data_IF_641973346242
#
_entry.id   IF_641973346242
#
_cell.length_a   1.000
_cell.length_b   1.000
_cell.length_c   1.000
_cell.angle_alpha   90.00
_cell.angle_beta   90.00
_cell.angle_gamma   90.00
#
_symmetry.space_group_name_H-M   'P 1'
#
loop_
_entity.id
_entity.type
_entity.pdbx_description
1 polymer ?
#
# COMPACT_ATOMS: atom_id res chain seq x y z
N UNK A 1 -11.37 16.09 -16.90
CA UNK A 1 -11.69 15.30 -15.46
C UNK A 1 -12.11 14.25 -15.20
N UNK A 2 -12.23 12.92 -14.62
CA UNK A 2 -12.75 11.74 -15.01
C UNK A 2 -13.46 12.23 -13.77
N UNK A 3 -14.58 11.17 -13.68
CA UNK A 3 -15.87 11.57 -12.89
C UNK A 3 -15.77 9.85 -12.36
N UNK A 4 -15.34 9.83 -11.16
CA UNK A 4 -14.95 7.71 -10.77
C UNK A 4 -15.91 7.59 -9.62
N UNK A 5 -16.43 6.37 -9.24
CA UNK A 5 -16.88 5.81 -8.46
C UNK A 5 -16.18 4.88 -7.76
N UNK A 6 -16.09 4.01 -6.80
CA UNK A 6 -15.17 3.60 -6.05
C UNK A 6 -16.03 2.52 -5.24
N UNK A 7 -16.50 1.35 -5.68
CA UNK A 7 -16.90 0.26 -5.20
C UNK A 7 -16.18 -1.49 -5.39
N UNK A 8 -16.48 -2.01 -3.91
CA UNK A 8 -17.10 -1.77 -2.85
C UNK A 8 -15.88 -0.33 -2.40
N UNK A 9 -15.70 0.13 -0.98
CA UNK A 9 -14.97 1.09 -0.42
C UNK A 9 -15.32 1.07 1.10
N UNK A 10 -13.96 0.58 1.62
CA UNK A 10 -13.81 -0.02 2.93
C UNK A 10 -12.31 0.98 3.41
N UNK A 11 -12.01 0.67 4.59
CA UNK A 11 -11.13 1.20 4.98
C UNK A 11 -9.55 1.31 4.38
N UNK A 12 -9.86 -0.61 3.33
CA UNK A 12 -8.23 -0.10 2.53
C UNK A 12 -8.30 0.72 1.32
N UNK A 13 -9.17 1.29 0.67
CA UNK A 13 -9.28 2.20 -0.27
C UNK A 13 -8.65 3.53 0.43
N UNK A 14 -8.74 3.95 1.56
CA UNK A 14 -9.01 5.09 2.31
C UNK A 14 -7.90 6.32 1.34
N UNK A 15 -6.34 5.18 1.72
CA UNK A 15 -5.51 6.09 0.69
C UNK A 15 -5.84 6.71 -0.55
N UNK A 16 -6.45 6.02 -1.74
CA UNK A 16 -6.87 6.85 -3.23
C UNK A 16 -7.80 7.70 -2.56
N UNK A 17 -8.40 8.26 -1.59
CA UNK A 17 -9.03 9.32 -1.52
C UNK A 17 -8.41 10.50 -1.53
N UNK A 18 -6.99 10.67 -0.96
CA UNK A 18 -6.07 11.31 -0.26
C UNK A 18 -4.91 11.60 -1.64
N UNK A 19 -4.62 10.43 -2.19
CA UNK A 19 -3.66 10.76 -2.90
C UNK A 19 -3.85 9.95 -4.82
N UNK A 20 -5.47 10.09 -4.84
CA UNK A 20 -5.35 9.97 -6.61
C UNK A 20 -5.41 11.05 -7.07
N UNK A 21 -4.49 10.87 -8.38
CA UNK A 21 -4.44 12.46 -9.22
C UNK A 21 -5.52 13.51 -9.58
N UNK A 22 -5.29 14.31 -9.40
CA UNK A 22 -6.25 15.63 -9.97
C UNK A 22 -6.61 15.28 -10.99
N UNK A 23 -6.42 14.56 -12.26
CA UNK A 23 -7.74 14.11 -13.41
C UNK A 23 -8.71 13.50 -12.84
N UNK A 24 -8.74 12.63 -11.87
CA UNK A 24 -9.75 12.05 -11.37
C UNK A 24 -11.06 12.93 -10.17
N UNK A 25 -11.79 12.76 -10.56
CA UNK A 25 -12.85 13.62 -9.70
C UNK A 25 -13.99 12.21 -8.65
N UNK A 26 -13.94 12.09 -7.53
CA UNK A 26 -14.53 10.99 -6.76
C UNK A 26 -16.15 11.80 -6.70
N UNK A 27 -17.15 10.88 -7.30
CA UNK A 27 -18.64 11.66 -7.27
C UNK A 27 -19.03 10.51 -6.54
N UNK A 28 -18.71 9.42 -6.31
CA UNK A 28 -19.77 8.26 -5.25
C UNK A 28 -18.83 7.19 -4.34
N UNK A 29 -18.84 7.14 -3.28
CA UNK A 29 -18.19 5.61 -2.57
C UNK A 29 -19.21 4.67 -2.56
N UNK A 30 -19.05 3.93 -2.83
CA UNK A 30 -20.37 3.39 -2.12
C UNK A 30 -19.63 1.94 -1.23
N UNK A 31 -20.46 1.83 -0.20
CA UNK A 31 -20.26 0.39 0.51
C UNK A 31 -21.42 -0.51 0.95
N UNK A 32 -20.98 -1.53 1.14
CA UNK A 32 -21.99 -2.37 1.06
C UNK A 32 -22.83 -2.16 2.60
N UNK A 33 -24.09 -2.64 2.07
CA UNK A 33 -25.29 -2.67 3.74
C UNK A 33 -24.79 -2.95 5.11
N UNK A 34 -25.30 -2.25 5.89
CA UNK A 34 -24.84 -2.72 7.36
C UNK A 34 -23.70 -2.72 7.87
N UNK A 35 -22.55 -1.29 7.18
CA UNK A 35 -21.60 -0.69 7.77
C UNK A 35 -21.38 0.41 8.75
N UNK A 36 -22.76 0.77 8.45
CA UNK A 36 -23.66 1.71 9.32
C UNK A 36 -22.97 3.35 9.16
N UNK A 37 -22.10 3.30 7.76
CA UNK A 37 -21.63 4.28 7.65
C UNK A 37 -22.30 5.26 6.37
N UNK A 38 -23.52 4.86 5.85
CA UNK A 38 -24.54 5.61 4.76
C UNK A 38 -24.47 7.11 4.97
N UNK A 39 -24.60 8.02 4.37
CA UNK A 39 -24.38 9.22 4.35
C UNK A 39 -23.42 10.24 5.48
N UNK A 40 -22.72 9.53 6.11
CA UNK A 40 -21.63 10.10 6.63
C UNK A 40 -20.27 10.62 5.95
N UNK A 41 -19.91 11.63 6.15
CA UNK A 41 -18.47 11.76 5.54
C UNK A 41 -17.68 10.69 5.82
N UNK A 42 -16.39 10.58 4.80
CA UNK A 42 -15.47 9.74 4.71
C UNK A 42 -14.55 10.11 6.02
N UNK A 43 -14.45 11.40 6.97
CA UNK A 43 -13.90 11.53 7.61
C UNK A 43 -13.75 11.00 9.20
N UNK A 44 -15.13 10.37 8.94
CA UNK A 44 -15.23 9.36 10.78
C UNK A 44 -14.46 8.06 10.42
N UNK A 45 -13.84 7.72 9.45
CA UNK A 45 -13.29 6.87 9.56
C UNK A 45 -11.36 7.21 9.77
N UNK A 46 -11.10 8.37 9.76
CA UNK A 46 -9.90 8.80 10.61
C UNK A 46 -10.27 10.01 11.53
N UNK A 47 -11.35 10.19 12.25
CA UNK A 47 -11.89 10.92 13.21
C UNK A 47 -11.07 12.73 12.84
N UNK A 48 -11.13 13.14 11.40
CA UNK A 48 -10.97 14.00 11.41
C UNK A 48 -11.95 15.61 10.33
N UNK A 49 -11.17 16.40 10.05
CA UNK A 49 -12.88 17.33 9.46
C UNK A 49 -13.06 16.78 8.53
N UNK A 50 -14.39 17.37 8.27
CA UNK A 50 -15.28 16.74 7.13
C UNK A 50 -14.71 16.88 5.49
N UNK A 51 -14.26 16.00 4.45
CA UNK A 51 -13.54 16.38 3.62
C UNK A 51 -14.26 16.21 1.96
N UNK A 52 -15.79 15.98 2.36
CA UNK A 52 -16.76 16.19 1.73
C UNK A 52 -17.25 15.16 0.82
N UNK A 53 -16.88 13.76 0.86
CA UNK A 53 -17.45 12.53 0.23
C UNK A 53 -18.20 11.90 0.99
N UNK A 54 -19.31 11.74 0.81
CA UNK A 54 -20.18 10.72 1.59
C UNK A 54 -20.38 9.42 1.30
N UNK A 55 -20.91 8.32 1.95
CA UNK A 55 -21.18 7.56 1.47
C UNK A 55 -22.44 6.89 0.80
N UNK A 56 -22.20 6.10 0.18
CA UNK A 56 -24.13 5.85 -0.58
C UNK A 56 -23.76 4.19 -0.22
N UNK A 57 -25.08 3.62 0.05
CA UNK A 57 -24.98 2.03 -0.12
C UNK A 57 -25.95 1.21 -1.41
N UNK A 58 -26.14 2.59 -2.73
CA UNK A 58 -26.67 2.22 -3.46
C UNK A 58 -25.99 2.26 -4.80
N UNK A 59 -25.78 1.35 -5.12
CA UNK A 59 -24.88 1.04 -6.18
C UNK A 59 -25.57 1.39 -7.75
N UNK A 60 -26.85 1.49 -8.03
CA UNK A 60 -27.20 2.05 -8.71
C UNK A 60 -26.64 3.31 -8.88
N UNK A 61 -27.61 4.13 -8.14
CA UNK A 61 -27.20 5.77 -8.07
C UNK A 61 -25.35 6.38 -7.81
N UNK A 62 -24.65 5.48 -7.53
CA UNK A 62 -23.16 5.67 -7.52
C UNK A 62 -22.62 5.54 -8.56
N UNK A 63 -23.12 4.55 -9.61
CA UNK A 63 -22.76 3.79 -10.74
C UNK A 63 -22.87 4.96 -11.44
N UNK A 64 -24.24 5.43 -11.43
CA UNK A 64 -24.90 6.51 -12.46
C UNK A 64 -24.22 7.75 -12.48
N UNK A 65 -24.17 8.19 -11.56
CA UNK A 65 -23.12 9.41 -11.02
C UNK A 65 -21.68 9.47 -12.02
N UNK A 66 -20.89 8.34 -12.33
CA UNK A 66 -19.70 8.33 -12.33
C UNK A 66 -19.36 7.95 -14.20
N UNK A 67 -18.19 8.33 -14.48
CA UNK A 67 -18.23 8.46 -15.79
C UNK A 67 -17.32 6.66 -15.89
N UNK A 68 -16.25 6.29 -14.70
CA UNK A 68 -15.45 5.48 -14.79
C UNK A 68 -15.65 4.54 -13.34
N UNK A 69 -15.85 3.22 -13.51
CA UNK A 69 -15.77 2.98 -12.04
C UNK A 69 -14.44 2.05 -11.65
N UNK A 70 -14.42 2.24 -10.42
CA UNK A 70 -13.46 1.51 -9.63
C UNK A 70 -13.84 0.25 -9.07
N UNK A 71 -13.70 -0.95 -9.04
CA UNK A 71 -13.68 -1.61 -8.39
C UNK A 71 -12.78 -2.26 -7.66
N UNK A 72 -12.61 -2.47 -6.36
CA UNK A 72 -11.69 -2.75 -6.04
C UNK A 72 -11.22 -4.22 -5.86
N UNK A 73 -10.33 -4.09 -4.79
CA UNK A 73 -9.25 -5.53 -4.79
C UNK A 73 -9.85 -6.43 -3.50
N UNK A 74 -11.46 -7.21 -3.62
CA UNK A 74 -11.30 -8.37 -2.73
C UNK A 74 -10.94 -9.72 -2.86
N UNK A 75 -10.80 -9.92 -2.04
CA UNK A 75 -10.62 -11.18 -1.56
C UNK A 75 -11.95 -12.62 -1.75
N UNK A 76 -11.39 -13.77 -2.77
CA UNK A 76 -12.44 -14.54 -2.66
C UNK A 76 -12.79 -15.30 -1.45
N UNK A 77 -11.95 -15.21 -0.39
CA UNK A 77 -12.25 -16.17 0.75
C UNK A 77 -13.07 -14.60 1.28
N UNK A 78 -13.69 -13.55 1.30
CA UNK A 78 -14.79 -12.60 1.85
C UNK A 78 -15.95 -12.58 0.92
N UNK A 79 -16.83 -13.67 0.59
CA UNK A 79 -17.85 -14.40 -0.14
C UNK A 79 -18.66 -12.89 -0.33
N UNK A 80 -19.52 -12.30 0.63
CA UNK A 80 -20.16 -11.43 0.98
C UNK A 80 -19.94 -10.49 0.01
N UNK A 81 -18.55 -9.83 0.44
CA UNK A 81 -17.98 -8.39 -0.01
C UNK A 81 -17.80 -8.94 -1.82
N UNK A 82 -17.15 -10.00 -1.91
CA UNK A 82 -16.46 -10.48 -3.53
C UNK A 82 -18.09 -10.43 -4.20
N UNK A 83 -19.18 -11.29 -3.70
CA UNK A 83 -20.47 -10.77 -4.57
C UNK A 83 -20.95 -9.79 -4.40
N UNK A 84 -20.87 -8.79 -3.53
CA UNK A 84 -20.60 -7.20 -3.77
C UNK A 84 -20.53 -6.65 -4.93
N UNK A 85 -19.08 -6.54 -4.92
CA UNK A 85 -18.37 -6.08 -5.89
C UNK A 85 -18.34 -6.79 -7.09
N UNK A 86 -18.84 -8.46 -7.35
CA UNK A 86 -19.33 -8.50 -8.43
C UNK A 86 -20.72 -8.04 -9.34
N UNK A 87 -21.66 -8.00 -8.47
CA UNK A 87 -22.56 -7.45 -8.66
C UNK A 87 -22.37 -5.79 -9.11
N UNK A 88 -21.56 -5.12 -8.60
CA UNK A 88 -21.55 -3.66 -9.29
C UNK A 88 -20.45 -3.57 -10.11
N UNK A 89 -19.85 -5.02 -10.89
CA UNK A 89 -19.02 -4.78 -11.71
C UNK A 89 -20.09 -5.45 -13.11
N UNK A 90 -20.85 -6.09 -12.74
CA UNK A 90 -21.76 -6.44 -13.91
C UNK A 90 -22.76 -5.32 -13.97
N UNK A 91 -23.07 -4.76 -12.77
CA UNK A 91 -23.67 -3.77 -13.47
C UNK A 91 -23.33 -2.27 -13.81
N UNK A 92 -22.41 -1.96 -13.45
CA UNK A 92 -21.42 -0.91 -14.61
C UNK A 92 -21.30 -1.22 -16.05
N UNK A 93 -21.06 -2.86 -16.32
CA UNK A 93 -21.18 -2.90 -17.69
C UNK A 93 -22.31 -2.83 -18.35
N UNK A 94 -23.88 -2.99 -17.77
CA UNK A 94 -24.64 -3.33 -18.39
C UNK A 94 -25.29 -1.72 -18.28
N UNK A 95 -24.22 -0.79 -17.61
CA UNK A 95 -24.78 0.60 -18.20
C UNK A 95 -23.80 1.05 -19.03
N UNK A 96 -22.98 0.65 -19.88
CA UNK A 96 -21.77 0.91 -20.55
C UNK A 96 -20.77 1.77 -20.15
N UNK A 97 -20.47 1.68 -18.67
CA UNK A 97 -19.35 2.36 -18.22
C UNK A 97 -17.85 1.77 -18.37
N UNK A 98 -17.09 2.73 -17.90
CA UNK A 98 -15.49 2.11 -18.19
C UNK A 98 -15.23 1.56 -17.13
N UNK A 99 -14.36 0.93 -16.79
CA UNK A 99 -14.03 0.02 -15.71
C UNK A 99 -13.07 -0.34 -15.43
N UNK A 100 -12.33 0.43 -14.19
CA UNK A 100 -10.87 -0.20 -13.55
C UNK A 100 -11.28 -1.37 -12.82
N UNK A 101 -10.87 -2.66 -13.03
CA UNK A 101 -11.11 -3.84 -12.31
C UNK A 101 -10.20 -4.26 -11.45
N UNK A 102 -9.98 -4.38 -10.09
CA UNK A 102 -8.87 -4.62 -9.20
C UNK A 102 -9.23 -6.29 -8.37
N UNK A 103 -10.51 -6.88 -9.06
CA UNK A 103 -11.17 -8.12 -8.93
C UNK A 103 -10.28 -8.99 -9.23
N UNK A 104 -9.88 -10.92 -8.32
CA UNK A 104 -8.96 -11.34 -9.06
C UNK A 104 -10.15 -12.39 -9.78
N UNK A 105 -10.07 -11.60 -10.83
CA UNK A 105 -11.01 -12.80 -11.63
C UNK A 105 -9.98 -13.91 -12.64
N UNK A 106 -10.73 -15.05 -12.76
CA UNK A 106 -9.65 -15.96 -14.25
C UNK A 106 -9.47 -15.28 -15.10
N UNK A 107 -9.13 -16.27 -16.27
CA UNK A 107 -8.30 -15.78 -17.58
C UNK A 107 -9.77 -15.53 -18.05
N UNK A 108 -10.65 -16.49 -18.23
CA UNK A 108 -12.01 -16.42 -18.88
C UNK A 108 -13.01 -15.79 -18.14
N UNK A 109 -13.62 -15.37 -16.69
CA UNK A 109 -14.25 -14.61 -16.45
C UNK A 109 -13.56 -12.84 -16.95
N UNK A 110 -12.07 -12.91 -16.80
CA UNK A 110 -12.05 -11.48 -17.32
C UNK A 110 -12.32 -11.25 -19.17
N UNK A 111 -11.95 -12.22 -19.74
CA UNK A 111 -12.60 -12.46 -21.32
C UNK A 111 -14.34 -12.63 -21.62
N UNK A 112 -14.93 -12.79 -20.65
CA UNK A 112 -16.38 -12.62 -20.77
C UNK A 112 -16.67 -11.23 -20.53
N UNK A 113 -16.15 -10.75 -19.58
CA UNK A 113 -16.67 -9.39 -19.08
C UNK A 113 -16.35 -7.92 -20.53
N UNK A 114 -15.07 -8.26 -20.73
CA UNK A 114 -14.46 -7.46 -21.76
C UNK A 114 -15.42 -7.52 -22.68
N UNK A 115 -15.77 -8.42 -23.89
CA UNK A 115 -16.50 -8.85 -24.43
C UNK A 115 -18.11 -8.62 -24.30
N UNK A 116 -18.57 -8.20 -23.19
CA UNK A 116 -19.90 -7.81 -22.62
C UNK A 116 -19.54 -5.99 -22.37
N UNK A 117 -18.70 -5.73 -22.07
CA UNK A 117 -18.15 -3.91 -21.92
C UNK A 117 -18.80 -3.72 -23.48
N UNK A 118 -17.31 -4.45 -24.04
CA UNK A 118 -17.60 -4.06 -25.64
C UNK A 118 -19.42 -4.17 -26.28
N UNK A 119 -20.19 -5.11 -26.24
CA UNK A 119 -21.32 -5.25 -26.34
C UNK A 119 -22.40 -3.73 -25.70
N UNK A 120 -22.17 -3.49 -24.59
CA UNK A 120 -22.70 -2.27 -24.35
C UNK A 120 -22.20 -0.48 -24.28
N UNK A 121 -20.68 -0.51 -24.95
CA UNK A 121 -20.15 0.06 -25.23
C UNK A 121 -19.23 1.09 -24.08
N UNK A 122 -19.06 0.28 -22.94
CA UNK A 122 -17.88 0.43 -21.94
C UNK A 122 -16.25 0.23 -22.52
N UNK A 123 -15.78 0.03 -21.86
CA UNK A 123 -14.11 -0.34 -21.45
C UNK A 123 -14.06 -0.94 -20.33
N UNK A 124 -13.42 -2.25 -20.15
CA UNK A 124 -13.09 -2.89 -19.00
C UNK A 124 -11.11 -3.63 -19.01
N UNK A 125 -10.62 -2.30 -18.23
CA UNK A 125 -9.44 -2.21 -17.51
C UNK A 125 -9.27 -3.63 -16.73
N UNK A 126 -8.42 -4.56 -16.92
CA UNK A 126 -8.06 -5.51 -15.71
C UNK A 126 -6.80 -5.36 -14.74
N UNK A 127 -6.56 -4.52 -14.09
CA UNK A 127 -5.15 -4.33 -13.62
C UNK A 127 -4.46 -5.77 -12.79
N UNK A 128 -3.05 -6.04 -13.10
CA UNK A 128 -3.02 -6.93 -12.79
C UNK A 128 -1.34 -6.47 -12.05
N UNK A 129 -0.90 -6.75 -10.89
CA UNK A 129 0.26 -6.61 -10.55
C UNK A 129 1.29 -7.35 -10.96
N UNK A 130 2.61 -6.62 -11.53
CA UNK A 130 3.91 -7.27 -11.98
C UNK A 130 4.23 -8.71 -11.24
N UNK A 131 4.33 -9.56 -11.97
CA UNK A 131 4.94 -10.72 -11.26
C UNK A 131 6.06 -11.17 -11.91
N UNK A 132 6.55 -11.38 -10.87
CA UNK A 132 8.38 -11.71 -11.14
C UNK A 132 8.31 -13.10 -11.60
N UNK A 133 9.04 -12.68 -13.47
CA UNK A 133 8.80 -14.20 -14.18
C UNK A 133 10.01 -15.36 -13.01
N UNK A 134 9.08 -16.30 -13.94
CA UNK A 134 9.98 -17.43 -13.58
C UNK A 134 11.23 -17.47 -14.27
N UNK A 135 12.61 -17.57 -13.49
CA UNK A 135 14.02 -17.72 -14.21
C UNK A 135 13.80 -19.25 -14.53
N UNK A 136 14.55 -18.97 -15.81
CA UNK A 136 14.75 -20.06 -16.11
C UNK A 136 15.55 -21.33 -15.74
N UNK A 137 15.68 -22.67 -15.13
CA UNK A 137 16.52 -23.41 -13.98
C UNK A 137 17.75 -23.51 -14.52
N UNK A 138 18.08 -23.46 -16.29
CA UNK A 138 18.98 -23.32 -16.67
C UNK A 138 19.85 -22.16 -16.81
N UNK A 139 19.26 -21.09 -16.77
CA UNK A 139 20.21 -19.79 -17.06
C UNK A 139 21.07 -19.72 -15.77
N UNK A 140 22.23 -19.16 -16.13
CA UNK A 140 23.17 -18.55 -14.84
C UNK A 140 22.13 -17.51 -14.26
N UNK A 141 22.32 -18.04 -12.63
CA UNK A 141 21.22 -17.47 -11.76
C UNK A 141 22.55 -16.25 -11.23
N UNK A 142 22.43 -15.04 -11.66
CA UNK A 142 22.63 -13.28 -11.49
C UNK A 142 22.56 -12.93 -10.65
N UNK A 143 22.49 -12.16 -9.15
CA UNK A 143 21.91 -10.72 -8.67
C UNK A 143 22.51 -9.82 -9.08
N UNK A 144 21.69 -8.66 -9.37
CA UNK A 144 21.72 -7.67 -9.84
C UNK A 144 22.64 -6.79 -9.00
N UNK A 145 23.31 -6.05 -8.58
CA UNK A 145 23.24 -4.45 -7.72
C UNK A 145 22.42 -3.63 -7.67
N UNK A 146 22.45 -2.58 -6.99
CA UNK A 146 21.30 -1.73 -7.00
C UNK A 146 22.57 -0.40 -6.67
N UNK A 147 22.71 0.42 -7.76
CA UNK A 147 22.99 1.85 -7.82
C UNK A 147 22.40 2.93 -6.48
N UNK A 148 21.48 2.59 -6.36
CA UNK A 148 20.76 3.60 -5.88
C UNK A 148 20.03 3.09 -4.74
N UNK A 149 19.32 4.15 -3.96
CA UNK A 149 19.48 3.55 -2.15
C UNK A 149 18.73 2.98 -1.98
N UNK A 150 17.95 2.36 -1.26
CA UNK A 150 17.23 0.98 -1.20
C UNK A 150 16.56 1.40 0.12
N UNK A 151 15.29 1.90 0.53
CA UNK A 151 14.30 2.44 1.70
C UNK A 151 13.42 1.37 2.04
N UNK A 152 13.14 0.59 2.91
CA UNK A 152 11.82 -0.30 3.76
C UNK A 152 10.94 0.48 3.97
N UNK A 153 9.89 -0.04 3.68
CA UNK A 153 8.94 0.46 4.44
C UNK A 153 8.43 -0.56 5.17
N UNK A 154 8.53 -0.86 6.96
CA UNK A 154 7.98 -1.81 7.67
C UNK A 154 6.69 -1.95 8.27
N UNK A 155 5.47 -2.70 8.73
CA UNK A 155 4.34 -2.18 9.46
C UNK A 155 4.72 -3.25 10.70
N UNK A 156 3.97 -2.94 12.15
CA UNK A 156 4.06 -3.26 13.04
C UNK A 156 2.97 -4.82 13.05
N UNK A 157 1.60 -4.21 12.06
CA UNK A 157 0.99 -5.49 11.73
C UNK A 157 0.27 -4.87 10.52
N UNK A 158 -0.55 -5.29 9.43
CA UNK A 158 -0.76 -5.27 8.56
C UNK A 158 -2.29 -3.56 9.09
N UNK A 159 -2.13 -2.61 7.69
CA UNK A 159 -3.28 -1.36 7.83
C UNK A 159 -2.59 -0.42 8.88
N UNK A 160 -1.31 -0.91 9.41
CA UNK A 160 -0.49 0.08 10.82
C UNK A 160 -0.12 1.87 10.07
N UNK A 161 -0.53 1.73 8.56
CA UNK A 161 -0.61 3.27 8.09
C UNK A 161 1.19 3.14 7.24
N UNK A 162 1.52 2.24 7.06
CA UNK A 162 2.73 1.74 6.04
C UNK A 162 2.66 1.98 4.83
N UNK A 163 1.41 1.75 3.73
CA UNK A 163 1.44 1.91 2.55
C UNK A 163 1.01 3.83 2.49
N UNK A 164 0.25 4.23 3.41
CA UNK A 164 0.16 5.81 3.79
C UNK A 164 1.38 6.04 3.41
N UNK A 165 2.07 5.61 4.46
CA UNK A 165 3.70 6.54 4.76
C UNK A 165 4.30 6.09 3.73
N UNK A 166 4.76 5.39 2.97
CA UNK A 166 5.09 4.89 1.67
C UNK A 166 4.89 6.24 0.51
N UNK A 167 3.58 6.44 0.42
CA UNK A 167 3.08 7.42 -0.86
C UNK A 167 3.30 9.22 -0.46
N UNK A 168 3.12 8.89 0.75
CA UNK A 168 3.74 10.36 1.58
C UNK A 168 4.78 10.36 1.10
N UNK A 169 6.04 10.05 1.42
CA UNK A 169 7.32 9.81 1.54
C UNK A 169 7.95 10.25 0.14
N UNK A 170 7.50 9.05 -0.61
CA UNK A 170 7.02 9.50 -2.38
C UNK A 170 7.05 10.62 -3.12
N UNK A 171 5.96 10.92 -2.48
CA UNK A 171 5.26 12.08 -2.83
C UNK A 171 6.68 13.60 -2.83
N UNK A 172 6.83 13.88 -1.04
CA UNK A 172 7.07 14.81 -0.49
C UNK A 172 8.73 14.40 -1.26
N UNK A 173 9.69 13.24 -1.64
CA UNK A 173 11.07 13.48 -2.47
C UNK A 173 10.56 13.75 -3.67
N UNK A 174 9.16 13.29 -4.36
CA UNK A 174 9.23 13.97 -5.73
C UNK A 174 9.16 15.34 -6.15
N UNK A 175 8.09 15.77 -5.07
CA UNK A 175 8.17 17.64 -4.98
C UNK A 175 9.47 18.41 -4.94
N UNK A 176 10.59 17.33 -3.97
CA UNK A 176 12.28 17.74 -4.41
C UNK A 176 12.75 18.02 -5.52
N UNK A 177 12.21 17.38 -6.66
CA UNK A 177 12.77 17.32 -7.41
C UNK A 177 13.53 15.69 -7.75
N UNK A 178 13.51 14.61 -7.32
CA UNK A 178 14.01 13.44 -7.10
C UNK A 178 13.18 12.60 -7.53
N UNK A 179 13.37 11.27 -8.49
CA UNK A 179 12.21 10.29 -8.72
C UNK A 179 12.86 9.10 -8.04
N UNK A 180 11.78 9.22 -7.19
CA UNK A 180 11.18 7.95 -6.65
C UNK A 180 10.58 6.66 -7.68
N UNK A 181 11.43 5.13 -6.86
CA UNK A 181 10.48 3.78 -7.41
C UNK A 181 10.09 3.15 -6.78
N UNK A 182 8.79 3.54 -6.62
CA UNK A 182 7.93 2.92 -5.51
C UNK A 182 7.33 1.58 -5.61
N UNK A 183 7.08 0.81 -4.74
CA UNK A 183 7.44 -0.74 -5.02
C UNK A 183 6.36 -1.19 -3.66
N UNK A 184 5.31 -2.21 -3.89
CA UNK A 184 4.46 -2.62 -2.87
C UNK A 184 3.58 -3.13 -3.68
N UNK A 185 2.68 -4.52 -2.98
CA UNK A 185 1.54 -5.19 -3.28
C UNK A 185 0.34 -4.94 -3.35
N UNK A 186 0.39 -3.18 -2.89
CA UNK A 186 -1.37 -3.05 -3.02
C UNK A 186 -1.27 -2.45 -4.79
N UNK A 187 -2.39 -3.24 -5.35
CA UNK A 187 -2.62 -2.94 -6.33
C UNK A 187 -3.00 -1.70 -7.23
N UNK A 188 -3.62 -0.78 -6.02
CA UNK A 188 -3.89 0.39 -6.21
C UNK A 188 -2.36 1.55 -6.80
N UNK A 189 -1.54 1.51 -6.23
CA UNK A 189 -0.15 2.05 -6.87
C UNK A 189 -0.21 2.72 -8.27
N UNK A 190 -0.92 1.74 -9.37
CA UNK A 190 -1.11 1.59 -10.95
C UNK A 190 -2.03 2.84 -10.57
N UNK A 191 -3.19 3.36 -9.91
CA UNK A 191 -3.79 4.53 -10.00
C UNK A 191 -3.26 6.31 -9.48
N UNK A 192 -1.82 5.45 -8.87
CA UNK A 192 -1.14 7.16 -8.34
C UNK A 192 0.26 6.74 -9.26
N UNK A 193 0.00 6.17 -10.60
CA UNK A 193 1.65 5.77 -11.27
C UNK A 193 2.66 5.74 -10.63
N UNK A 194 2.55 4.63 -9.98
CA UNK A 194 3.65 4.16 -8.88
C UNK A 194 3.55 2.41 -9.31
N UNK A 195 4.47 1.68 -9.20
CA UNK A 195 4.81 -0.37 -9.64
C UNK A 195 3.88 -0.40 -8.57
N UNK A 196 3.03 -1.45 -8.61
CA UNK A 196 2.60 -2.59 -7.74
C UNK A 196 3.34 -3.64 -8.45
N UNK A 197 3.75 -4.38 -7.70
CA UNK A 197 4.52 -6.12 -7.42
C UNK A 197 3.76 -7.32 -6.69
N UNK A 198 3.67 -8.01 -7.36
CA UNK A 198 3.58 -9.37 -6.49
C UNK A 198 4.18 -10.27 -5.71
N UNK A 199 4.78 -10.09 -4.58
CA UNK A 199 5.68 -10.50 -3.84
C UNK A 199 5.32 -11.87 -3.43
N UNK A 200 3.75 -12.05 -3.50
CA UNK A 200 3.55 -13.28 -2.54
C UNK A 200 3.81 -14.70 -3.77
N UNK A 201 3.62 -14.52 -4.91
CA UNK A 201 4.04 -15.59 -5.74
C UNK A 201 5.36 -16.30 -5.86
N UNK A 202 5.92 -16.40 -4.35
CA UNK A 202 6.85 -17.62 -4.23
C UNK A 202 6.79 -18.74 -4.58
N UNK A 203 7.65 -19.56 -4.94
CA UNK A 203 7.48 -20.97 -5.70
C UNK A 203 8.52 -21.62 -5.11
N UNK A 204 9.77 -21.20 -4.55
CA UNK A 204 10.52 -21.41 -3.50
C UNK A 204 11.41 -20.36 -3.51
N UNK A 205 11.55 -20.33 -2.24
CA UNK A 205 12.48 -19.00 -1.73
C UNK A 205 13.89 -18.96 -2.58
N UNK A 206 14.62 -19.64 -2.68
CA UNK A 206 15.73 -19.23 -3.91
C UNK A 206 15.33 -18.66 -4.70
N UNK A 207 14.86 -19.39 -5.61
CA UNK A 207 14.25 -18.63 -6.70
C UNK A 207 13.67 -17.22 -6.63
N UNK A 208 13.09 -17.07 -5.48
CA UNK A 208 12.22 -15.81 -5.57
C UNK A 208 13.01 -14.78 -5.07
N UNK A 209 13.92 -15.43 -4.48
CA UNK A 209 15.51 -14.05 -4.52
C UNK A 209 15.98 -13.58 -5.84
N UNK A 210 15.98 -14.69 -6.84
CA UNK A 210 16.51 -14.12 -8.08
C UNK A 210 15.46 -13.33 -8.55
N UNK A 211 14.60 -14.46 -9.30
CA UNK A 211 13.02 -13.46 -9.53
C UNK A 211 12.94 -12.12 -9.25
N UNK A 212 12.65 -11.83 -7.80
CA UNK A 212 12.46 -10.31 -7.47
C UNK A 212 13.39 -9.38 -7.64
N UNK A 213 14.93 -9.93 -7.08
CA UNK A 213 16.29 -9.11 -7.67
C UNK A 213 15.81 -8.57 -9.76
N UNK A 214 15.86 -9.27 -10.31
CA UNK A 214 15.61 -9.66 -11.40
C UNK A 214 14.71 -8.45 -11.96
N UNK A 215 13.20 -8.50 -11.35
CA UNK A 215 12.05 -7.68 -11.73
C UNK A 215 12.72 -6.69 -11.27
N UNK A 216 12.51 -6.19 -10.04
CA UNK A 216 13.40 -4.82 -9.65
C UNK A 216 14.07 -4.09 -10.16
N UNK A 217 15.28 -4.65 -10.40
CA UNK A 217 16.36 -4.58 -11.82
C UNK A 217 15.94 -3.86 -12.78
N UNK A 218 15.26 -4.81 -13.31
CA UNK A 218 15.05 -3.96 -15.06
C UNK A 218 13.80 -3.09 -14.86
N UNK A 219 12.55 -2.77 -13.56
CA UNK A 219 12.32 -1.78 -13.12
C UNK A 219 13.23 -0.77 -13.35
N UNK A 220 14.08 -0.84 -12.18
CA UNK A 220 15.04 0.14 -12.21
C UNK A 220 15.81 0.64 -12.96
N UNK A 221 16.05 -0.28 -14.38
CA UNK A 221 16.95 0.21 -15.47
C UNK A 221 15.98 1.28 -15.94
N UNK A 222 14.73 0.85 -16.58
CA UNK A 222 13.42 0.97 -16.89
C UNK A 222 13.45 2.80 -16.62
N UNK A 223 12.91 2.93 -15.52
CA UNK A 223 12.83 3.95 -14.44
C UNK A 223 13.61 4.53 -14.38
N UNK A 224 14.92 4.69 -14.46
CA UNK A 224 16.47 5.56 -13.53
C UNK A 224 15.95 6.13 -12.25
N UNK A 225 15.75 5.55 -11.56
CA UNK A 225 15.24 6.58 -10.00
C UNK A 225 16.35 6.99 -9.43
N UNK A 226 16.00 7.95 -8.78
CA UNK A 226 17.65 8.66 -7.60
C UNK A 226 16.83 7.43 -6.21
N UNK A 227 16.20 7.19 -6.20
CA UNK A 227 15.62 6.32 -4.74
C UNK A 227 15.00 4.46 -5.08
N UNK A 228 14.96 3.93 -4.46
CA UNK A 228 13.78 2.97 -4.52
C UNK A 228 13.49 2.76 -2.88
N UNK A 229 11.85 2.71 -3.20
CA UNK A 229 11.21 2.59 -1.52
C UNK A 229 9.92 1.61 -1.67
N UNK A 230 10.42 0.78 -0.68
CA UNK A 230 9.33 -0.75 -1.29
C UNK A 230 8.91 -0.94 0.16
N UNK A 231 7.48 -1.08 0.11
CA UNK A 231 6.70 -1.33 0.83
C UNK A 231 6.88 -2.86 1.40
N UNK A 232 7.09 -3.26 2.58
CA UNK A 232 7.10 -4.73 2.67
C UNK A 232 6.37 -5.21 3.04
N UNK A 233 5.44 -6.48 2.28
CA UNK A 233 4.47 -6.53 2.38
C UNK A 233 3.26 -7.33 3.50
N UNK A 234 4.17 -7.90 4.58
CA UNK A 234 3.79 -8.34 5.74
C UNK A 234 5.06 -7.59 7.07
N UNK A 235 4.47 -7.78 8.02
CA UNK A 235 5.05 -7.70 9.00
C UNK A 235 6.21 -8.24 9.67
N UNK A 236 7.63 -7.67 9.62
CA UNK A 236 9.23 -8.63 9.34
C UNK A 236 8.73 -9.38 10.85
N UNK A 237 8.17 -9.79 12.02
CA UNK A 237 7.76 -9.50 13.17
C UNK A 237 6.37 -10.33 13.65
N UNK A 238 5.87 -11.41 14.36
CA UNK A 238 5.04 -11.73 14.42
C UNK A 238 4.88 -10.62 15.45
N UNK A 239 3.48 -10.20 15.41
CA UNK A 239 2.85 -9.76 16.87
C UNK A 239 2.38 -10.58 17.54
N UNK A 240 1.82 -11.12 17.95
CA UNK A 240 1.76 -12.88 18.74
C UNK A 240 1.66 -14.40 17.85
N UNK A 241 1.92 -15.32 18.87
CA UNK A 241 1.65 -16.46 18.71
C UNK A 241 0.39 -16.90 18.09
N UNK A 242 -0.67 -16.01 17.54
CA UNK A 242 -1.78 -16.69 16.82
C UNK A 242 -1.45 -15.67 15.09
N UNK A 243 -1.01 -14.58 15.67
CA UNK A 243 -0.94 -13.22 14.09
C UNK A 243 0.67 -13.30 13.80
N UNK A 244 0.91 -14.28 13.38
CA UNK A 244 2.33 -14.62 12.82
C UNK A 244 2.85 -14.28 11.92
N UNK A 245 1.77 -13.92 10.64
CA UNK A 245 1.87 -13.47 9.98
C UNK A 245 2.45 -14.52 9.00
N UNK A 246 3.77 -14.10 8.04
CA UNK A 246 4.76 -14.87 7.67
C UNK A 246 5.94 -15.43 8.16
N UNK A 247 5.59 -14.98 9.55
CA UNK A 247 7.18 -14.67 10.18
C UNK A 247 8.46 -14.01 9.72
N UNK A 248 7.79 -13.25 8.83
CA UNK A 248 9.00 -12.22 8.00
C UNK A 248 9.73 -12.57 7.17
N UNK A 249 9.39 -14.12 6.64
CA UNK A 249 10.00 -14.64 6.05
C UNK A 249 9.95 -14.16 4.57
N UNK A 250 8.93 -13.47 3.96
CA UNK A 250 8.65 -12.51 2.94
C UNK A 250 9.45 -11.36 2.72
N UNK A 251 9.95 -10.62 3.61
CA UNK A 251 10.05 -9.59 4.02
C UNK A 251 11.63 -10.00 4.36
N UNK A 252 12.12 -11.26 4.57
CA UNK A 252 13.73 -11.57 4.34
C UNK A 252 13.86 -11.65 2.65
N UNK A 253 13.45 -12.34 2.70
CA UNK A 253 13.48 -13.17 0.84
C UNK A 253 13.49 -11.84 -0.35
N UNK A 254 12.78 -10.84 0.26
CA UNK A 254 12.87 -9.18 -0.26
C UNK A 254 14.51 -9.11 0.49
N UNK A 255 14.66 -8.63 1.62
CA UNK A 255 16.04 -7.93 1.81
C UNK A 255 17.71 -8.43 1.31
N UNK A 256 17.01 -10.07 0.61
CA UNK A 256 18.46 -10.54 0.64
C UNK A 256 17.99 -10.37 -1.32
N UNK A 257 16.95 -10.32 -1.88
CA UNK A 257 16.74 -9.82 -3.38
C UNK A 257 17.10 -8.30 -4.02
N UNK A 258 16.64 -7.45 -2.98
CA UNK A 258 17.12 -5.77 -2.89
C UNK A 258 17.49 -4.91 -1.72
N UNK A 259 18.85 -5.26 -1.44
CA UNK A 259 19.47 -5.12 0.08
C UNK A 259 19.46 -3.50 0.31
N UNK A 260 19.08 -3.39 1.14
CA UNK A 260 18.02 -1.74 1.59
C UNK A 260 19.01 -1.21 2.31
N UNK A 261 19.11 0.71 2.74
CA UNK A 261 20.13 0.92 3.10
C UNK A 261 19.47 1.58 4.23
N UNK A 262 18.51 1.36 4.79
CA UNK A 262 17.61 1.57 5.90
C UNK A 262 16.23 1.60 5.93
N UNK A 263 15.81 1.54 6.95
CA UNK A 263 14.16 1.28 6.90
C UNK A 263 13.62 1.88 8.20
N UNK A 264 12.17 2.66 7.85
CA UNK A 264 10.76 3.10 8.32
C UNK A 264 9.95 2.60 8.79
N UNK A 265 10.02 2.35 10.41
CA UNK A 265 8.81 1.53 11.15
C UNK A 265 7.67 2.00 11.06
N UNK A 266 6.53 1.83 10.55
CA UNK A 266 5.20 1.98 10.98
C UNK A 266 4.73 1.16 11.97
N UNK A 267 4.34 2.13 12.60
CA UNK A 267 3.40 1.65 14.28
C UNK A 267 2.02 2.74 14.63
N UNK A 268 1.14 1.22 15.70
CA UNK A 268 0.08 1.99 16.02
C UNK A 268 0.94 3.24 16.92
N UNK A 269 -0.38 3.62 17.60
CA UNK A 269 0.19 4.69 18.55
C UNK A 269 0.07 3.84 19.90
N UNK A 270 1.70 4.64 20.60
CA UNK A 270 1.67 3.68 21.80
C UNK A 270 2.74 5.13 22.91
N UNK A 271 2.94 4.75 24.05
CA UNK A 271 3.50 4.69 24.86
C UNK A 271 4.65 4.06 25.05
N UNK A 272 4.80 2.95 24.90
CA UNK A 272 5.80 2.43 25.13
C UNK A 272 7.05 2.25 24.44
N UNK A 273 7.65 3.43 24.33
CA UNK A 273 8.88 3.53 23.52
C UNK A 273 10.05 2.03 24.16
N UNK A 274 10.04 1.41 24.96
CA UNK A 274 11.05 0.21 25.22
C UNK A 274 10.46 -0.30 24.05
N UNK A 275 9.56 -0.83 24.45
CA UNK A 275 9.35 -1.88 22.87
C UNK A 275 9.22 -1.42 21.92
N UNK A 276 8.79 -0.65 21.72
CA UNK A 276 9.14 0.16 19.88
C UNK A 276 10.39 -0.28 19.86
N UNK A 277 11.44 0.36 21.00
CA UNK A 277 13.28 0.49 20.64
C UNK A 277 13.56 -1.47 20.65
N UNK A 278 13.12 -2.05 21.51
CA UNK A 278 13.29 -3.98 21.44
C UNK A 278 12.91 -4.09 20.34
N UNK A 279 11.94 -3.91 19.30
CA UNK A 279 11.23 -4.56 18.38
C UNK A 279 11.73 -3.81 17.04
N UNK A 280 12.04 -2.38 16.82
CA UNK A 280 13.39 -2.22 15.87
C UNK A 280 14.84 -2.86 16.20
N UNK A 281 15.05 -2.30 17.14
CA UNK A 281 16.83 -3.45 17.23
C UNK A 281 16.88 -4.43 16.59
N UNK A 282 15.32 -5.89 16.96
CA UNK A 282 15.71 -7.18 16.13
C UNK A 282 15.08 -6.64 14.74
N UNK A 283 14.27 -5.96 13.73
CA UNK A 283 13.75 -5.31 13.00
C UNK A 283 15.42 -5.23 12.13
N UNK A 284 16.02 -4.49 12.53
CA UNK A 284 17.19 -3.85 12.08
C UNK A 284 18.45 -4.71 11.45
N UNK A 285 18.29 -6.23 12.91
CA UNK A 285 19.37 -7.72 12.52
C UNK A 285 18.58 -8.40 11.52
N UNK A 286 17.16 -8.18 11.34
CA UNK A 286 16.58 -9.05 10.70
C UNK A 286 16.92 -8.78 8.83
N UNK A 287 16.74 -7.34 8.93
CA UNK A 287 16.60 -6.93 7.83
C UNK A 287 18.23 -6.56 7.36
N UNK A 288 18.98 -6.22 7.70
CA UNK A 288 20.55 -6.23 7.99
C UNK A 288 20.42 -4.67 7.51
N UNK A 289 19.64 -3.56 7.85
CA UNK A 289 20.04 -2.37 7.82
C UNK A 289 19.12 -1.24 8.85
N UNK A 290 19.88 -0.44 8.65
CA UNK A 290 19.32 0.82 10.06
C UNK A 290 18.44 1.23 9.92
N UNK A 291 17.71 1.57 11.08
CA UNK A 291 16.56 2.12 10.93
C UNK A 291 16.55 3.64 10.85
N UNK A 292 15.93 4.47 10.20
CA UNK A 292 15.70 5.58 9.74
C UNK A 292 14.66 6.61 10.82
N UNK A 293 13.83 5.70 11.41
CA UNK A 293 12.60 6.45 12.48
C UNK A 293 11.82 5.40 12.37
N UNK A 294 10.63 5.87 13.29
CA UNK A 294 9.67 5.45 13.93
C UNK A 294 8.17 6.38 13.21
N UNK A 295 7.61 5.76 12.52
CA UNK A 295 6.37 6.32 12.00
C UNK A 295 4.81 6.48 12.73
N UNK A 296 4.44 7.04 13.66
CA UNK A 296 3.23 6.74 14.05
C UNK A 296 1.75 7.28 13.36
N UNK A 297 1.27 6.64 13.73
CA UNK A 297 -0.43 6.93 12.90
C UNK A 297 -1.27 7.23 13.93
N UNK A 298 -2.11 8.06 13.60
CA UNK A 298 -3.20 8.38 14.44
C UNK A 298 -4.05 7.34 14.78
N UNK A 299 -3.71 5.66 15.23
CA UNK A 299 -4.61 4.36 15.35
C UNK A 299 -3.87 3.81 16.53
N UNK A 300 -5.14 3.45 17.10
CA UNK A 300 -4.76 2.47 18.52
C UNK A 300 -5.28 1.05 18.20
N UNK A 301 -4.81 -0.11 18.34
CA UNK A 301 -5.51 -0.92 18.77
C UNK A 301 -7.04 -1.39 19.60
N UNK A 302 -7.64 -1.80 19.45
CA UNK A 302 -9.36 -1.76 19.83
C UNK A 302 -8.88 -3.14 20.37
N UNK A 303 -8.69 -3.73 22.34
CA UNK A 303 -8.44 -4.57 22.48
C UNK A 303 -10.13 -5.46 22.54
N UNK A 304 -11.08 -5.06 22.61
CA UNK A 304 -12.73 -5.59 22.72
C UNK A 304 -12.93 -5.84 20.99
N UNK A 305 -12.90 -5.01 20.29
CA UNK A 305 -12.92 -6.30 19.11
C UNK A 305 -11.65 -6.48 18.13
N UNK A 306 -10.49 -6.95 18.78
CA UNK A 306 -9.97 -7.66 18.54
C UNK A 306 -9.97 -9.27 19.13
N UNK A 307 -8.90 -10.53 18.30
CA UNK A 307 -9.05 -11.22 18.65
C UNK A 307 -7.28 -11.81 18.64
N UNK A 308 -7.35 -13.08 19.27
CA UNK A 308 -6.23 -13.53 18.56
C UNK A 308 -5.89 -13.71 17.36
N UNK A 309 -6.59 -13.76 16.31
CA UNK A 309 -6.38 -14.16 14.95
C UNK A 309 -6.78 -12.48 14.31
N UNK A 310 -7.56 -11.48 14.72
CA UNK A 310 -7.89 -10.31 14.11
C UNK A 310 -7.52 -8.84 14.92
N UNK A 311 -6.80 -8.62 14.20
CA UNK A 311 -6.52 -6.97 14.79
C UNK A 311 -7.56 -6.11 14.54
N UNK A 312 -7.98 -5.60 15.47
CA UNK A 312 -8.58 -4.20 14.69
C UNK A 312 -8.13 -3.11 15.34
N UNK A 313 -8.29 -1.84 14.40
CA UNK A 313 -7.86 -0.93 14.67
C UNK A 313 -8.68 0.54 15.13
N UNK A 314 -8.80 1.33 15.74
CA UNK A 314 -9.87 2.45 15.92
C UNK A 314 -8.83 3.49 15.77
N UNK A 315 -9.86 4.90 15.37
CA UNK A 315 -8.64 6.12 14.92
C UNK A 315 -8.67 6.42 16.55
N UNK A 316 -7.55 7.44 16.79
CA UNK A 316 -7.12 7.87 18.39
C UNK A 316 -7.36 9.39 18.05
N UNK A 317 -7.08 10.18 19.30
CA UNK A 317 -7.52 11.49 19.21
C UNK A 317 -6.26 11.83 19.03
N UNK A 318 -6.05 13.29 17.97
CA UNK A 318 -4.94 14.15 18.19
C UNK A 318 -4.18 14.34 19.72
N UNK A 319 -3.45 13.25 20.15
CA UNK A 319 -2.37 13.51 21.37
C UNK A 319 -0.78 13.74 20.81
N UNK A 320 -0.36 15.21 21.09
CA UNK A 320 1.18 15.26 21.21
C UNK A 320 1.99 13.94 21.39
N UNK A 321 2.89 13.30 20.69
CA UNK A 321 4.02 12.56 20.39
C UNK A 321 5.23 13.52 21.08
N UNK A 322 5.91 13.22 21.73
CA UNK A 322 6.95 13.49 22.02
C UNK A 322 8.21 12.98 20.77
N UNK A 323 8.49 14.25 20.09
CA UNK A 323 9.21 13.74 18.72
C UNK A 323 10.44 12.86 18.72
N UNK A 324 10.88 12.85 20.17
CA UNK A 324 12.68 12.52 20.30
C UNK A 324 12.79 11.68 21.89
N UNK A 325 12.84 10.25 21.74
CA UNK A 325 13.43 9.94 22.97
C UNK A 325 14.79 9.40 22.50
N UNK A 326 15.46 9.60 24.14
CA UNK A 326 16.67 9.03 24.12
C UNK A 326 17.90 8.14 23.47
N UNK A 327 16.73 7.63 22.50
CA UNK A 327 17.24 6.65 21.31
C UNK A 327 16.53 6.33 20.23
N UNK A 328 15.35 6.85 20.01
CA UNK A 328 14.77 6.73 18.95
C UNK A 328 14.10 7.99 18.22
N UNK A 329 14.37 8.12 16.69
CA UNK A 329 13.69 9.16 15.90
C UNK A 329 12.21 9.35 15.39
N UNK A 330 10.99 9.60 16.29
CA UNK A 330 9.61 9.20 16.09
C UNK A 330 9.04 10.38 15.05
N UNK A 331 8.59 10.30 14.16
CA UNK A 331 7.56 11.19 13.43
C UNK A 331 6.20 10.90 13.04
N UNK A 332 5.58 11.71 13.69
CA UNK A 332 3.82 11.93 13.97
C UNK A 332 3.45 11.98 12.96
N UNK A 333 2.61 10.82 11.80
CA UNK A 333 2.24 10.69 10.78
C UNK A 333 1.32 11.90 10.39
N UNK A 334 0.55 12.52 11.58
CA UNK A 334 -0.07 13.65 11.05
C UNK A 334 0.54 15.58 10.80
N UNK A 335 1.76 15.18 11.64
CA UNK A 335 2.62 16.07 11.44
C UNK A 335 3.17 16.85 10.56
N UNK A 336 2.62 17.67 9.60
CA UNK A 336 3.83 18.49 8.50
C UNK A 336 5.10 18.46 8.91
N UNK A 337 5.54 19.37 9.73
CA UNK A 337 6.92 19.31 10.58
C UNK A 337 7.64 17.94 10.49
N UNK A 338 7.06 16.79 11.31
CA UNK A 338 7.59 15.46 11.32
C UNK A 338 7.71 14.77 9.45
N UNK A 339 6.71 15.28 9.25
CA UNK A 339 6.86 14.98 7.60
C UNK A 339 8.44 14.89 6.69
N UNK A 340 8.30 16.84 7.08
CA UNK A 340 9.21 17.71 6.20
C UNK A 340 10.60 16.76 6.71
N UNK A 341 10.76 16.81 8.23
CA UNK A 341 12.09 16.67 9.50
C UNK A 341 12.32 15.11 8.59
N UNK A 342 11.60 13.79 8.30
CA UNK A 342 11.63 12.76 7.92
C UNK A 342 12.29 12.88 6.89
N UNK A 343 11.46 13.35 5.66
CA UNK A 343 12.14 13.36 4.39
C UNK A 343 13.15 14.03 3.77
N UNK A 344 14.04 14.80 5.22
CA UNK A 344 14.52 15.80 4.94
C UNK A 344 16.29 14.81 5.33
N UNK A 345 15.89 13.91 5.98
CA UNK A 345 16.48 12.89 6.68
C UNK A 345 16.74 11.92 6.01
N UNK A 346 15.75 11.31 5.04
CA UNK A 346 16.12 10.88 4.04
C UNK A 346 16.83 11.53 2.65
N UNK A 347 16.66 11.93 2.31
CA UNK A 347 17.55 13.09 1.18
C UNK A 347 19.21 13.84 1.93
N UNK A 348 18.87 13.44 3.22
CA UNK A 348 20.52 13.53 3.25
C UNK A 348 21.31 12.55 3.74
N UNK A 349 20.81 11.72 4.24
CA UNK A 349 21.22 10.61 4.01
C UNK A 349 21.96 9.51 3.21
N UNK A 350 20.75 9.84 2.60
CA UNK A 350 20.85 8.90 1.15
C UNK A 350 21.05 9.10 -0.60
N UNK A 351 20.19 10.63 -0.14
CA UNK A 351 20.20 10.94 -1.48
C UNK A 351 21.65 12.16 -2.30
N UNK A 352 22.11 12.69 -0.82
CA UNK A 352 23.11 13.80 -1.11
C UNK A 352 24.25 13.40 -0.67
N UNK A 353 24.34 12.16 -0.14
CA UNK A 353 25.72 11.03 0.04
C UNK A 353 26.46 10.27 -0.92
N UNK A 354 25.38 10.49 -2.02
CA UNK A 354 25.96 9.63 -3.92
C UNK A 354 26.12 10.56 -4.16
N UNK A 355 26.23 11.70 -4.41
CA UNK A 355 26.65 12.96 -5.30
C UNK A 355 28.23 12.84 -5.22
N UNK A 356 28.39 12.40 -3.62
CA UNK A 356 30.08 12.89 -3.28
C UNK A 356 31.32 11.63 -3.40
N UNK A 357 30.80 10.82 -3.99
CA UNK A 357 31.69 9.46 -4.25
C UNK A 357 32.17 9.55 -5.85
N UNK A 358 32.74 10.66 -6.52
CA UNK A 358 33.52 10.09 -7.83
C UNK A 358 34.74 9.98 -7.62
#
# INVERSE_FOLDING_TARGET
MKKICIVPFTKNEYSLIEFLPPEYVITSLITPMGIGIEGQDISVMRNSSDIGYQFTNSITNGINNADTIIVTNIEITEKKLYEYAFQALLMAVKLGKDIICFLPLNDDEKEVIRKMCECFGGMCQFIKPLTPSHVDKDAKVQLYNFHVPVIYISEMYTNCGGYEALIRIAEAIRCKGYKPLVLSNNPYNILLKYHSINFNDVTSLENSVVEINQAVYLLSCKVNPDIIIVHLPNPVMQYNRQNRFDCGVLSHVISQAVPGNGYLYCSLKTKDFRFLKAITDTIEKKLDCPLIGVWIGNQILDPASSSGTSLVNLPADNISIQSQTDSLSIYNAFSIIDQNSLVSCIIDNFLNLSYGVI
#
